data_IF_605591713304
#
_entry.id   IF_605591713304
#
_cell.length_a   1.000
_cell.length_b   1.000
_cell.length_c   1.000
_cell.angle_alpha   90.00
_cell.angle_beta   90.00
_cell.angle_gamma   90.00
#
_symmetry.space_group_name_H-M   'P 1'
#
loop_
_entity.id
_entity.type
_entity.pdbx_description
1 polymer ?
#
# COMPACT_ATOMS: atom_id res chain seq x y z
N UNK A 1 3.69 17.50 14.96
CA UNK A 1 3.82 16.15 14.70
C UNK A 1 3.76 15.18 15.84
N UNK A 2 2.36 14.07 15.19
CA UNK A 2 2.32 13.02 16.35
C UNK A 2 3.14 12.13 16.72
N UNK A 3 4.11 11.98 16.09
CA UNK A 3 5.20 11.31 16.60
C UNK A 3 6.56 11.89 16.11
N UNK A 4 7.61 11.18 16.56
CA UNK A 4 8.85 11.60 16.64
C UNK A 4 9.84 10.02 15.88
N UNK A 5 10.70 10.07 15.34
CA UNK A 5 11.66 8.97 14.94
C UNK A 5 12.60 9.19 16.51
N UNK A 6 12.86 8.02 16.95
CA UNK A 6 13.86 8.02 17.81
C UNK A 6 15.09 7.78 17.22
N UNK A 7 15.26 6.52 16.27
CA UNK A 7 16.01 5.42 15.76
C UNK A 7 15.52 4.84 14.68
N UNK A 8 16.42 4.83 13.44
CA UNK A 8 16.15 4.15 12.28
C UNK A 8 16.94 3.44 11.88
N UNK A 9 17.03 2.06 11.63
CA UNK A 9 18.10 1.57 11.26
C UNK A 9 17.89 0.34 10.08
N UNK A 10 18.77 -0.01 9.02
CA UNK A 10 18.45 -1.79 8.83
C UNK A 10 19.91 -3.04 8.72
N UNK A 11 19.00 -3.61 9.40
CA UNK A 11 19.88 -5.06 9.36
C UNK A 11 19.98 -5.65 8.12
N UNK A 12 21.68 -5.79 8.33
CA UNK A 12 22.12 -6.23 6.94
C UNK A 12 22.28 -7.40 6.31
N UNK A 13 21.98 -8.39 7.10
CA UNK A 13 21.92 -10.08 6.72
C UNK A 13 20.13 -10.26 6.22
N UNK A 14 18.92 -9.66 7.26
CA UNK A 14 17.99 -9.98 6.48
C UNK A 14 17.45 -8.92 5.63
N UNK A 15 18.02 -8.03 5.50
CA UNK A 15 17.57 -6.31 4.91
C UNK A 15 15.84 -5.93 5.32
N UNK A 16 15.82 -6.25 6.63
CA UNK A 16 14.82 -5.63 7.04
C UNK A 16 15.37 -4.26 7.80
N UNK A 17 14.20 -3.83 8.31
CA UNK A 17 14.22 -2.01 8.88
C UNK A 17 13.60 -2.66 9.65
N UNK A 18 14.64 -1.17 10.67
CA UNK A 18 13.76 -1.65 12.54
C UNK A 18 14.14 0.43 12.69
N UNK A 19 12.78 0.49 13.09
CA UNK A 19 12.07 2.42 13.86
C UNK A 19 12.28 2.19 15.01
N UNK A 20 12.37 2.94 15.55
CA UNK A 20 11.71 3.29 16.81
C UNK A 20 10.91 4.19 16.92
N UNK A 21 9.61 4.85 17.20
CA UNK A 21 9.33 5.18 17.08
C UNK A 21 7.65 6.19 17.87
N UNK A 22 8.05 7.52 18.39
CA UNK A 22 7.48 7.75 19.68
C UNK A 22 6.39 8.06 19.01
N UNK A 23 5.34 8.35 19.99
CA UNK A 23 4.08 8.11 19.65
C UNK A 23 3.52 8.69 21.19
N UNK A 24 3.50 10.06 21.68
CA UNK A 24 2.99 10.81 22.58
C UNK A 24 4.01 10.18 23.58
N UNK A 25 3.75 9.43 24.96
CA UNK A 25 4.61 9.54 26.01
C UNK A 25 5.18 7.55 25.78
N UNK A 26 4.80 6.93 24.62
CA UNK A 26 5.18 5.33 24.29
C UNK A 26 6.22 5.16 22.84
N UNK A 27 7.26 4.35 23.47
CA UNK A 27 7.75 3.93 22.08
C UNK A 27 7.15 2.49 21.53
N UNK A 28 7.24 2.50 20.48
CA UNK A 28 6.79 1.66 19.55
C UNK A 28 7.77 1.02 18.85
N UNK A 29 7.72 -0.04 18.62
CA UNK A 29 8.97 -0.71 17.48
C UNK A 29 8.62 -1.14 15.96
N UNK A 30 8.51 -0.14 14.98
CA UNK A 30 8.27 -0.76 13.64
C UNK A 30 8.94 -1.35 13.02
N UNK A 31 8.71 -2.77 12.89
CA UNK A 31 9.41 -3.60 12.37
C UNK A 31 9.12 -3.55 10.01
N UNK A 32 10.36 -3.56 9.55
CA UNK A 32 9.74 -3.19 8.37
C UNK A 32 10.26 -4.10 7.71
N UNK A 33 9.67 -5.10 7.04
CA UNK A 33 10.50 -6.17 5.98
C UNK A 33 11.14 -6.01 4.78
N UNK A 34 12.31 -6.60 4.88
CA UNK A 34 12.67 -6.57 3.25
C UNK A 34 11.69 -6.30 2.07
N UNK A 35 10.67 -7.24 1.98
CA UNK A 35 9.63 -7.07 0.77
C UNK A 35 8.94 -5.59 1.02
N UNK A 36 8.70 -5.37 2.00
CA UNK A 36 8.29 -3.59 2.08
C UNK A 36 8.90 -2.99 1.45
N UNK A 37 10.37 -2.46 1.78
CA UNK A 37 11.15 -1.68 1.38
C UNK A 37 11.40 -2.50 -0.38
N UNK A 38 11.58 -3.12 -0.86
CA UNK A 38 11.67 -3.51 -1.88
C UNK A 38 10.40 -2.72 -2.77
N UNK A 39 9.18 -3.21 -2.05
CA UNK A 39 7.83 -2.25 -2.41
C UNK A 39 7.45 -0.87 -2.42
N UNK A 40 8.44 -0.27 -1.99
CA UNK A 40 8.01 1.24 -1.14
C UNK A 40 7.89 2.21 -2.77
N UNK A 41 8.86 1.58 -3.29
CA UNK A 41 9.62 2.54 -4.56
C UNK A 41 9.78 1.72 -5.81
N UNK A 42 10.07 2.41 -7.03
CA UNK A 42 10.74 1.70 -8.41
C UNK A 42 12.00 2.69 -8.17
N UNK A 43 12.75 1.88 -8.95
CA UNK A 43 13.29 0.11 -9.30
C UNK A 43 13.34 -0.09 -7.94
N UNK A 44 12.93 -1.34 -7.57
CA UNK A 44 13.05 -2.14 -6.38
C UNK A 44 14.17 -2.33 -5.52
N UNK A 45 14.53 -1.76 -4.52
CA UNK A 45 15.90 -2.07 -3.62
C UNK A 45 15.88 -1.87 -2.99
N UNK A 46 16.35 -2.82 -1.79
CA UNK A 46 16.65 -2.99 -0.19
C UNK A 46 17.53 -2.77 0.42
N UNK A 47 17.84 -0.95 0.14
CA UNK A 47 19.63 -0.77 0.76
C UNK A 47 18.89 0.33 1.44
N UNK A 48 19.96 0.78 2.87
CA UNK A 48 20.13 1.18 4.05
C UNK A 48 19.14 2.51 3.45
N UNK A 49 20.06 3.27 2.37
CA UNK A 49 19.77 4.48 1.70
C UNK A 49 17.97 4.84 1.05
N UNK A 50 17.44 3.81 0.75
CA UNK A 50 16.03 3.33 0.53
C UNK A 50 15.33 3.49 1.65
N UNK A 51 15.65 2.62 2.73
CA UNK A 51 14.98 2.24 3.64
C UNK A 51 14.72 4.09 4.39
N UNK A 52 16.01 5.03 4.57
CA UNK A 52 16.13 5.79 5.22
C UNK A 52 15.33 6.54 4.53
N UNK A 53 15.42 7.37 3.45
CA UNK A 53 14.68 8.05 2.12
C UNK A 53 12.65 8.10 2.70
N UNK A 54 12.43 6.67 2.65
CA UNK A 54 10.90 6.16 3.12
C UNK A 54 10.58 5.80 4.23
N UNK A 55 11.44 6.67 5.70
CA UNK A 55 11.65 6.23 7.24
C UNK A 55 9.78 6.97 7.56
N UNK A 56 9.45 8.33 6.68
CA UNK A 56 8.09 8.44 7.13
C UNK A 56 6.90 7.97 6.74
N UNK A 57 7.13 7.45 5.38
CA UNK A 57 6.26 6.29 4.99
C UNK A 57 5.90 5.43 5.71
N UNK A 58 6.67 4.67 5.91
CA UNK A 58 6.76 3.51 6.87
C UNK A 58 6.28 3.94 8.27
N UNK A 59 6.39 4.68 8.66
CA UNK A 59 5.57 5.78 10.44
C UNK A 59 4.49 5.73 10.17
N UNK A 60 3.85 6.86 8.49
CA UNK A 60 2.38 6.99 8.58
C UNK A 60 1.64 5.46 8.19
N UNK A 61 2.21 4.62 7.93
CA UNK A 61 1.56 2.90 7.66
C UNK A 61 1.58 2.66 9.22
N UNK A 62 2.31 2.69 9.71
CA UNK A 62 2.14 2.10 11.08
C UNK A 62 1.66 2.36 12.05
N UNK A 63 0.96 4.21 12.25
CA UNK A 63 0.17 4.68 12.62
C UNK A 63 -1.24 4.66 12.22
N UNK A 64 -1.28 4.29 10.69
CA UNK A 64 -2.69 3.89 10.31
C UNK A 64 -2.86 2.63 11.07
N UNK A 65 -2.23 1.48 11.09
CA UNK A 65 -2.57 0.31 11.88
C UNK A 65 -2.37 0.77 13.52
N UNK A 66 -2.05 1.03 13.84
CA UNK A 66 -1.98 1.53 15.14
C UNK A 66 -3.27 1.71 15.41
N UNK A 67 -4.07 2.99 14.97
CA UNK A 67 -5.59 3.10 14.83
C UNK A 67 -6.42 2.31 14.53
N UNK A 68 -6.12 1.13 14.62
CA UNK A 68 -6.62 -0.22 14.59
C UNK A 68 -7.10 -0.37 15.69
N UNK A 69 -8.26 -1.18 16.21
CA UNK A 69 -8.49 -1.52 17.68
C UNK A 69 -7.73 -3.02 17.81
N UNK A 70 -7.62 -3.78 16.77
CA UNK A 70 -6.89 -5.16 17.05
C UNK A 70 -5.71 -4.95 16.93
N UNK A 71 -4.25 -3.78 17.51
CA UNK A 71 -3.16 -3.74 17.04
C UNK A 71 -2.54 -3.02 18.62
N UNK A 72 -3.13 -2.88 20.02
CA UNK A 72 -2.31 -2.82 20.52
C UNK A 72 -0.75 -3.48 21.05
N UNK A 73 0.13 -3.63 20.19
CA UNK A 73 1.28 -4.11 20.13
C UNK A 73 2.21 -3.37 20.00
N UNK A 74 3.49 -3.83 21.16
CA UNK A 74 4.29 -2.99 20.92
C UNK A 74 5.50 -3.15 19.75
N UNK A 75 5.28 -3.88 19.09
CA UNK A 75 5.88 -4.38 17.95
C UNK A 75 5.13 -4.16 16.79
N UNK A 76 4.83 -3.16 15.37
CA UNK A 76 4.32 -3.10 14.68
C UNK A 76 5.05 -3.69 12.75
N UNK A 77 4.40 -4.54 12.87
CA UNK A 77 5.32 -5.10 11.66
C UNK A 77 4.72 -4.81 10.38
N UNK A 78 5.62 -3.99 9.37
CA UNK A 78 4.90 -3.69 8.14
C UNK A 78 5.44 -4.57 7.15
N UNK A 79 4.58 -4.91 6.21
CA UNK A 79 4.73 -5.96 5.09
C UNK A 79 4.75 -5.32 3.96
N UNK A 80 5.01 -5.75 2.78
CA UNK A 80 4.75 -5.40 1.52
C UNK A 80 3.13 -5.11 1.19
N UNK A 81 1.93 -5.59 1.53
CA UNK A 81 0.96 -5.73 1.61
C UNK A 81 0.11 -4.39 2.80
N UNK A 82 0.81 -4.30 3.24
CA UNK A 82 0.82 -2.85 3.72
C UNK A 82 1.47 -1.42 3.06
N UNK A 83 2.43 -1.79 2.45
CA UNK A 83 3.08 -1.00 1.39
C UNK A 83 2.03 -1.12 -0.23
N UNK A 84 1.65 -1.63 -0.26
CA UNK A 84 0.79 -2.08 -1.34
C UNK A 84 -0.45 -1.50 -1.32
N UNK A 85 -1.12 -1.46 -0.11
CA UNK A 85 -2.37 -1.12 -0.03
C UNK A 85 -2.28 0.42 0.54
N UNK A 86 -1.40 0.85 1.06
CA UNK A 86 -0.99 2.29 1.09
C UNK A 86 -0.72 3.11 0.23
N UNK A 87 -0.48 2.50 -0.85
CA UNK A 87 -0.25 3.16 -2.29
C UNK A 87 -1.67 3.37 -3.26
N UNK A 88 -2.52 2.41 -3.19
CA UNK A 88 -3.37 2.34 -3.88
C UNK A 88 -4.40 3.50 -2.83
N UNK A 89 -4.14 3.88 -1.65
CA UNK A 89 -4.91 5.42 -0.87
C UNK A 89 -4.31 6.59 -0.97
N UNK A 90 -3.26 6.74 -1.54
CA UNK A 90 -2.12 7.81 -1.63
C UNK A 90 -2.68 8.95 -2.68
N UNK A 91 -3.88 9.65 -2.63
CA UNK A 91 -3.86 10.45 -3.59
C UNK A 91 -2.98 10.78 -4.49
N UNK A 92 -3.23 10.23 -5.72
CA UNK A 92 -2.34 10.21 -6.68
C UNK A 92 -1.93 12.02 -6.87
N UNK A 93 -1.10 12.42 -6.29
CA UNK A 93 -0.42 13.98 -6.78
C UNK A 93 -0.34 14.29 -7.94
N UNK A 94 -1.78 15.24 -8.28
CA UNK A 94 -1.79 15.47 -9.87
C UNK A 94 -0.14 14.74 -10.88
N UNK A 95 -0.30 14.49 -11.64
CA UNK A 95 1.41 13.65 -12.35
C UNK A 95 2.01 15.52 -12.80
N UNK A 96 2.92 15.74 -12.83
CA UNK A 96 3.82 16.61 -12.81
C UNK A 96 3.37 16.84 -14.31
N UNK A 97 2.40 17.88 -14.54
CA UNK A 97 2.32 18.44 -15.99
C UNK A 97 3.63 19.05 -16.64
N UNK A 98 4.22 17.60 -17.42
CA UNK A 98 4.99 17.99 -18.28
C UNK A 98 4.47 18.31 -19.64
N UNK A 99 4.20 19.88 -19.49
CA UNK A 99 3.68 20.22 -21.01
C UNK A 99 4.79 20.27 -21.51
N UNK A 100 4.76 19.57 -22.70
CA UNK A 100 4.89 19.27 -24.23
C UNK A 100 3.89 20.51 -25.05
N UNK A 101 4.53 21.02 -26.12
CA UNK A 101 5.29 20.20 -27.33
C UNK A 101 6.55 20.95 -28.01
N UNK A 102 6.97 20.47 -28.77
CA UNK A 102 6.79 20.55 -30.57
C UNK A 102 7.74 19.74 -30.56
N UNK A 103 7.38 18.32 -31.92
CA UNK A 103 8.14 17.60 -32.52
C UNK A 103 7.36 16.13 -33.28
N UNK A 104 6.39 16.80 -33.97
CA UNK A 104 5.76 15.89 -35.31
C UNK A 104 6.50 14.47 -35.50
N UNK A 105 6.38 13.44 -35.57
CA UNK A 105 6.56 12.44 -36.35
C UNK A 105 5.43 11.07 -36.32
N UNK A 106 4.68 10.47 -37.00
CA UNK A 106 4.17 9.71 -36.57
C UNK A 106 4.76 8.37 -36.93
N UNK A 107 4.03 7.39 -36.15
CA UNK A 107 3.47 6.05 -36.64
C UNK A 107 2.86 5.24 -35.47
N UNK A 108 1.88 3.89 -35.63
CA UNK A 108 2.16 3.15 -34.95
C UNK A 108 0.81 2.54 -34.11
N UNK A 109 -0.71 2.05 -34.65
CA UNK A 109 -1.51 1.92 -34.04
C UNK A 109 -1.33 0.67 -33.05
N UNK A 110 -1.99 0.31 -31.95
CA UNK A 110 -2.52 -0.99 -31.41
C UNK A 110 -3.35 -0.14 -29.78
N UNK A 111 -4.51 -0.30 -30.04
CA UNK A 111 -5.61 0.05 -28.80
C UNK A 111 -5.29 -1.30 -28.47
N UNK A 112 -4.62 -1.51 -27.05
CA UNK A 112 -5.43 -2.94 -26.71
C UNK A 112 -6.66 -2.78 -25.38
N UNK A 113 -7.75 -3.18 -25.46
CA UNK A 113 -9.29 -3.25 -24.85
C UNK A 113 -9.27 -3.46 -23.41
N UNK A 114 -9.82 -2.35 -22.56
CA UNK A 114 -10.37 -1.70 -21.70
C UNK A 114 -11.71 -3.64 -21.63
N UNK A 115 -11.13 -4.08 -20.60
CA UNK A 115 -12.58 -4.99 -20.63
C UNK A 115 -13.45 -4.28 -19.42
N UNK A 116 -14.46 -3.94 -19.39
CA UNK A 116 -15.43 -3.43 -18.53
C UNK A 116 -16.44 -4.82 -18.05
N UNK A 117 -16.55 -4.62 -16.86
CA UNK A 117 -18.01 -5.53 -16.26
C UNK A 117 -18.20 -6.36 -16.33
N UNK A 118 -18.05 -7.47 -15.33
CA UNK A 118 -18.78 -8.87 -14.62
C UNK A 118 -20.12 -8.60 -13.74
N UNK A 119 -21.13 -8.45 -13.85
CA UNK A 119 -22.33 -7.64 -13.28
C UNK A 119 -22.22 -8.88 -12.13
N UNK A 120 -23.40 -8.05 -10.82
CA UNK A 120 -23.49 -8.71 -9.63
C UNK A 120 -24.78 -10.03 -10.12
N UNK A 121 -24.74 -10.86 -9.29
CA UNK A 121 -26.12 -12.07 -9.16
C UNK A 121 -27.06 -11.31 -8.85
N UNK A 122 -28.36 -11.66 -9.43
CA UNK A 122 -29.74 -11.70 -8.90
C UNK A 122 -30.27 -12.73 -7.95
N UNK A 123 -30.69 -12.18 -6.74
CA UNK A 123 -31.30 -13.16 -5.92
C UNK A 123 -32.51 -14.06 -6.27
N UNK A 124 -32.91 -15.26 -6.65
CA UNK A 124 -33.71 -15.79 -6.51
C UNK A 124 -35.17 -15.74 -5.44
N UNK A 125 -35.97 -15.28 -6.07
CA UNK A 125 -37.52 -15.38 -5.82
C UNK A 125 -38.56 -15.81 -7.13
N UNK A 126 -38.89 -17.42 -7.20
CA UNK A 126 -39.86 -17.52 -7.58
C UNK A 126 -40.89 -18.79 -6.75
N UNK A 127 -41.62 -17.71 -5.96
CA UNK A 127 -43.05 -18.75 -5.85
C UNK A 127 -43.80 -19.10 -7.20
N UNK A 128 -44.42 -20.33 -6.95
CA UNK A 128 -45.86 -20.54 -7.32
C UNK A 128 -45.95 -21.47 -7.27
N UNK A 129 -46.91 -22.83 -6.89
CA UNK A 129 -47.72 -23.52 -6.83
C UNK A 129 -48.20 -23.97 -8.28
N UNK A 130 -48.61 -25.40 -7.89
CA UNK A 130 -49.37 -26.11 -8.57
C UNK A 130 -49.46 -27.58 -8.69
N UNK A 131 -50.61 -27.96 -8.25
CA UNK A 131 -51.16 -29.77 -7.75
C UNK A 131 -51.26 -30.67 -8.53
N UNK A 132 -51.01 -32.04 -8.23
CA UNK A 132 -52.12 -33.21 -8.54
C UNK A 132 -51.35 -34.31 -8.98
N UNK A 133 -51.73 -35.27 -8.60
CA UNK A 133 -52.27 -36.43 -9.20
C UNK A 133 -51.28 -37.82 -8.91
N UNK A 134 -51.57 -38.35 -7.75
CA UNK A 134 -51.94 -40.08 -8.15
C UNK A 134 -51.55 -40.97 -6.89
#
# INVERSE_FOLDING_TARGET
MEYGVVAAGLDADEKSGCIILQVGSQCRTVLVTRRAILNVASPPRATKARFLEHVETFCEIALNRMRMPITNQDIVVITANDVRGWRRHWPSLPAPLFSEPTGARKSGHRIGKQQRYLQPIPAGTSEETGHNGE
#
